data_IF_835330550464
#
_entry.id   IF_835330550464
#
_cell.length_a   1.000
_cell.length_b   1.000
_cell.length_c   1.000
_cell.angle_alpha   90.00
_cell.angle_beta   90.00
_cell.angle_gamma   90.00
#
_symmetry.space_group_name_H-M   'P 1'
#
loop_
_entity.id
_entity.type
_entity.pdbx_description
1 polymer ?
#
# COMPACT_ATOMS: atom_id res chain seq x y z
N UNK A 1 22.19 -21.07 -36.55
CA UNK A 1 22.51 -19.87 -36.93
C UNK A 1 21.29 -18.71 -36.65
N UNK A 2 20.92 -17.98 -35.08
CA UNK A 2 19.96 -17.45 -34.90
C UNK A 2 20.14 -16.27 -34.38
N UNK A 3 19.96 -14.85 -34.57
CA UNK A 3 20.42 -13.69 -34.80
C UNK A 3 19.33 -13.24 -33.55
N UNK A 4 19.73 -12.78 -32.37
CA UNK A 4 18.97 -11.98 -31.92
C UNK A 4 18.69 -10.70 -31.55
N UNK A 5 17.84 -9.98 -32.04
CA UNK A 5 18.06 -8.36 -32.13
C UNK A 5 17.24 -7.78 -30.37
N UNK A 6 18.49 -7.45 -29.75
CA UNK A 6 17.21 -7.08 -28.79
C UNK A 6 16.80 -5.49 -28.88
N UNK A 7 16.26 -5.17 -28.35
CA UNK A 7 15.16 -3.72 -28.38
C UNK A 7 15.10 -3.50 -27.12
N UNK A 8 15.83 -2.53 -26.76
CA UNK A 8 16.25 -1.64 -25.21
C UNK A 8 14.98 -0.72 -25.59
N UNK A 9 14.41 -0.52 -24.23
CA UNK A 9 14.36 1.12 -23.67
C UNK A 9 13.72 2.03 -24.25
N UNK A 10 12.03 2.44 -23.95
CA UNK A 10 12.08 4.16 -24.41
C UNK A 10 11.34 4.83 -23.08
N UNK A 11 12.65 5.03 -22.37
CA UNK A 11 11.98 6.05 -21.20
C UNK A 11 12.29 7.35 -22.65
N UNK A 12 10.72 8.08 -22.21
CA UNK A 12 11.13 9.13 -22.72
C UNK A 12 11.50 10.79 -21.66
N UNK A 13 12.57 10.77 -22.14
CA UNK A 13 13.53 11.84 -21.84
C UNK A 13 13.43 12.97 -22.23
N UNK A 14 11.98 14.36 -21.73
CA UNK A 14 12.01 15.21 -22.21
C UNK A 14 13.76 16.35 -20.93
N UNK A 15 14.23 17.30 -22.03
CA UNK A 15 15.44 17.21 -20.76
C UNK A 15 15.08 18.17 -20.24
N UNK A 16 15.07 18.32 -19.12
CA UNK A 16 15.41 19.78 -18.01
C UNK A 16 16.61 19.46 -17.82
N UNK A 17 17.66 21.05 -17.49
CA UNK A 17 19.25 21.02 -17.43
C UNK A 17 19.48 20.08 -15.96
N UNK A 18 20.40 19.66 -15.75
CA UNK A 18 20.96 19.63 -14.39
C UNK A 18 21.65 20.50 -13.71
N UNK A 19 20.60 20.68 -12.66
CA UNK A 19 21.56 21.10 -11.50
C UNK A 19 20.43 21.43 -10.21
N UNK A 20 19.55 20.69 -9.43
CA UNK A 20 18.98 21.09 -8.13
C UNK A 20 19.61 20.05 -7.10
N UNK A 21 20.46 20.35 -6.63
CA UNK A 21 21.19 19.88 -5.64
C UNK A 21 19.45 20.21 -4.34
N UNK A 22 18.67 19.02 -4.31
CA UNK A 22 17.47 19.01 -3.40
C UNK A 22 18.33 19.43 -2.06
N UNK A 23 18.21 20.77 -1.62
CA UNK A 23 18.52 20.45 0.26
C UNK A 23 17.07 20.18 0.71
N UNK A 24 17.17 19.02 1.07
CA UNK A 24 15.94 18.65 2.04
C UNK A 24 16.29 19.55 3.09
N UNK A 25 15.56 21.26 3.68
CA UNK A 25 15.34 21.64 4.43
C UNK A 25 15.25 20.45 5.89
N UNK A 26 15.82 20.27 6.64
CA UNK A 26 15.62 19.81 7.87
C UNK A 26 14.68 19.98 8.84
N UNK A 27 13.81 21.75 8.36
CA UNK A 27 13.57 22.13 9.66
C UNK A 27 11.82 22.02 9.66
N UNK A 28 11.41 21.16 8.31
CA UNK A 28 10.15 20.87 8.40
C UNK A 28 9.76 19.53 9.02
N UNK A 29 10.90 18.43 9.50
CA UNK A 29 10.67 17.76 10.22
C UNK A 29 10.90 17.84 11.48
N UNK A 30 11.76 18.74 11.97
CA UNK A 30 11.66 19.55 13.33
C UNK A 30 10.47 19.91 13.91
N UNK A 31 9.54 20.38 13.09
CA UNK A 31 8.04 20.61 13.60
C UNK A 31 7.22 19.58 13.76
N UNK A 32 7.52 18.34 13.13
CA UNK A 32 6.38 16.90 13.30
C UNK A 32 6.86 16.53 14.84
N UNK A 33 7.76 16.62 15.33
CA UNK A 33 8.17 16.14 16.78
C UNK A 33 7.85 16.96 17.88
N UNK A 34 7.36 18.12 17.69
CA UNK A 34 7.17 19.39 18.76
C UNK A 34 5.59 18.64 18.93
N UNK A 35 5.00 18.16 18.11
CA UNK A 35 3.19 17.87 17.90
C UNK A 35 2.94 16.12 18.65
N UNK A 36 3.92 15.52 18.97
CA UNK A 36 3.74 13.98 19.47
C UNK A 36 3.63 13.57 21.02
N UNK A 37 3.46 14.72 21.72
CA UNK A 37 3.47 14.99 22.99
C UNK A 37 2.05 14.67 24.03
N UNK A 38 1.31 14.14 23.61
CA UNK A 38 0.37 13.70 24.64
C UNK A 38 -0.10 12.04 23.97
N UNK A 39 0.11 11.06 24.28
CA UNK A 39 -0.42 9.70 24.00
C UNK A 39 -0.82 8.83 25.14
N UNK A 40 -1.19 9.33 26.08
CA UNK A 40 -1.29 8.43 27.28
C UNK A 40 -3.09 8.57 27.64
N UNK A 41 -3.80 7.54 26.33
CA UNK A 41 -4.72 7.48 26.84
C UNK A 41 -5.36 5.83 25.86
N UNK A 42 -4.79 5.29 25.31
CA UNK A 42 -5.37 3.97 24.81
C UNK A 42 -4.92 2.77 25.44
N UNK A 43 -5.54 2.24 26.50
CA UNK A 43 -5.12 0.85 26.91
C UNK A 43 -6.14 0.27 27.57
N UNK A 44 -7.20 -0.05 26.49
CA UNK A 44 -8.33 -0.55 26.86
C UNK A 44 -8.65 -1.85 25.97
N UNK A 45 -9.03 -2.95 26.62
CA UNK A 45 -9.47 -4.21 25.39
C UNK A 45 -8.55 -5.45 24.74
N UNK A 46 -6.93 -5.56 25.84
CA UNK A 46 -6.38 -6.60 24.98
C UNK A 46 -6.42 -7.47 25.74
N UNK A 47 -6.62 -8.00 26.94
CA UNK A 47 -6.16 -8.68 28.59
C UNK A 47 -6.93 -9.89 28.44
N UNK A 48 -7.80 -10.59 27.80
CA UNK A 48 -8.60 -11.91 28.13
C UNK A 48 -8.27 -12.94 27.44
N UNK A 49 -7.27 -12.76 26.59
CA UNK A 49 -6.83 -13.54 25.47
C UNK A 49 -5.71 -14.36 25.30
N UNK A 50 -4.70 -14.37 26.31
CA UNK A 50 -3.44 -14.02 25.94
C UNK A 50 -2.77 -15.70 26.71
N UNK A 51 -3.70 -16.17 27.22
CA UNK A 51 -3.57 -17.90 27.62
C UNK A 51 -3.63 -18.54 26.78
N UNK A 52 -2.08 -18.99 25.71
CA UNK A 52 -2.03 -20.41 25.05
C UNK A 52 -1.10 -19.62 23.94
N UNK A 53 -0.71 -18.18 23.54
CA UNK A 53 -0.71 -18.26 22.40
C UNK A 53 1.40 -18.37 22.14
N UNK A 54 1.55 -19.13 21.66
CA UNK A 54 3.19 -19.12 20.89
C UNK A 54 3.83 -17.44 20.79
N UNK A 55 4.71 -16.97 21.25
CA UNK A 55 5.03 -15.86 21.50
C UNK A 55 5.24 -15.59 19.66
N UNK A 56 4.94 -14.82 18.78
CA UNK A 56 5.07 -14.79 17.85
C UNK A 56 5.99 -13.97 17.26
N UNK A 57 7.04 -13.77 17.29
CA UNK A 57 8.29 -13.18 17.04
C UNK A 57 7.95 -12.36 16.28
N UNK A 58 8.27 -11.12 17.14
CA UNK A 58 7.58 -9.86 16.71
C UNK A 58 8.09 -9.29 15.38
N UNK A 59 7.84 -9.02 14.49
CA UNK A 59 8.54 -8.65 12.83
C UNK A 59 9.13 -7.61 12.61
N UNK A 60 10.56 -7.60 12.76
CA UNK A 60 11.70 -6.62 13.22
C UNK A 60 11.39 -5.66 11.82
N UNK A 61 10.67 -4.59 11.51
CA UNK A 61 11.04 -3.98 9.99
C UNK A 61 12.69 -3.30 9.92
N UNK A 62 12.70 -3.11 8.70
CA UNK A 62 14.19 -3.14 8.18
C UNK A 62 14.15 -1.34 8.04
N UNK A 63 14.21 -1.33 8.73
CA UNK A 63 14.10 0.57 8.69
C UNK A 63 15.33 1.17 8.73
N UNK A 64 16.20 1.98 7.28
CA UNK A 64 16.93 2.82 7.61
C UNK A 64 17.62 3.61 8.26
N UNK A 65 18.19 4.69 9.24
CA UNK A 65 18.25 5.12 10.05
C UNK A 65 17.51 6.60 9.41
N UNK A 66 17.47 6.88 8.31
CA UNK A 66 16.88 7.96 7.91
C UNK A 66 14.87 8.20 8.17
N UNK A 67 14.45 6.98 8.19
CA UNK A 67 13.00 6.69 8.81
C UNK A 67 12.61 7.64 10.30
N UNK A 68 11.88 8.63 10.62
CA UNK A 68 11.59 9.41 11.75
C UNK A 68 11.52 7.83 12.61
N UNK A 69 11.67 8.30 13.70
CA UNK A 69 11.39 7.57 14.97
C UNK A 69 9.69 6.98 15.14
N UNK A 70 9.00 8.46 15.24
CA UNK A 70 7.37 8.53 14.64
C UNK A 70 6.64 7.55 13.85
N UNK A 71 7.48 7.65 12.47
CA UNK A 71 6.67 6.50 11.44
C UNK A 71 7.24 5.52 11.70
N UNK A 72 8.57 4.81 12.15
CA UNK A 72 8.81 3.77 12.42
C UNK A 72 7.71 2.94 13.34
N UNK A 73 7.83 3.85 14.30
CA UNK A 73 6.58 3.38 15.65
C UNK A 73 5.28 3.11 14.73
N UNK A 74 4.77 3.92 13.85
CA UNK A 74 3.54 3.88 13.79
C UNK A 74 3.26 2.56 12.37
N UNK A 75 4.52 2.62 11.41
CA UNK A 75 4.32 1.68 10.64
C UNK A 75 4.44 -0.05 11.63
N UNK A 76 5.12 0.14 12.64
CA UNK A 76 5.30 -1.49 13.25
C UNK A 76 3.96 -1.63 14.26
N UNK A 77 3.23 -0.98 14.87
CA UNK A 77 1.86 -0.52 15.03
C UNK A 77 0.71 -1.67 13.94
N UNK A 78 1.23 -0.77 13.18
CA UNK A 78 0.56 -1.51 11.47
C UNK A 78 0.69 -2.79 11.66
N UNK A 79 1.85 -3.24 11.36
CA UNK A 79 2.52 -4.79 11.60
C UNK A 79 2.10 -5.47 12.82
N UNK A 80 1.96 -4.83 13.52
CA UNK A 80 1.76 -6.28 14.86
C UNK A 80 -0.30 -5.91 14.79
N UNK A 81 -0.79 -5.01 14.16
CA UNK A 81 -2.35 -4.93 14.07
C UNK A 81 -2.82 -6.21 12.49
N UNK A 82 -1.62 -6.37 11.86
CA UNK A 82 -1.99 -7.42 10.72
C UNK A 82 -1.40 -8.42 10.99
N UNK A 83 -0.65 -8.71 12.11
CA UNK A 83 -0.24 -9.90 12.59
C UNK A 83 -1.15 -10.83 13.33
N UNK A 84 -2.48 -9.99 13.55
CA UNK A 84 -3.33 -10.45 14.69
C UNK A 84 -4.53 -10.73 13.54
N UNK A 85 -4.82 -10.22 12.30
CA UNK A 85 -5.94 -10.67 11.50
C UNK A 85 -5.89 -12.15 11.88
N UNK A 86 -6.96 -12.64 11.84
CA UNK A 86 -7.61 -13.92 10.96
C UNK A 86 -8.85 -13.84 10.97
N UNK A 87 -9.10 -14.95 9.66
CA UNK A 87 -10.40 -15.74 9.62
C UNK A 87 -10.63 -16.86 9.15
N UNK A 88 -11.77 -17.28 8.57
CA UNK A 88 -11.72 -18.83 8.66
C UNK A 88 -12.18 -18.87 6.97
N UNK A 89 -12.31 -17.76 6.30
CA UNK A 89 -12.94 -18.02 4.61
C UNK A 89 -11.98 -16.66 4.25
N UNK A 90 -11.42 -17.06 2.79
CA UNK A 90 -10.79 -16.19 2.02
C UNK A 90 -11.12 -16.61 0.77
N UNK A 91 -12.22 -15.41 0.03
CA UNK A 91 -11.84 -15.18 -1.55
C UNK A 91 -11.04 -15.79 -2.39
N UNK A 92 -11.15 -16.57 -3.73
CA UNK A 92 -10.60 -16.84 -4.72
C UNK A 92 -9.26 -16.15 -5.12
N UNK A 93 -9.88 -14.97 -5.29
CA UNK A 93 -8.62 -13.52 -5.57
C UNK A 93 -7.21 -13.78 -4.49
N UNK A 94 -7.73 -13.94 -3.17
CA UNK A 94 -7.26 -13.34 -2.09
C UNK A 94 -5.80 -14.82 -1.61
N UNK A 95 -6.98 -16.17 -2.25
CA UNK A 95 -5.72 -17.44 -1.71
C UNK A 95 -4.54 -17.04 -2.54
N UNK A 96 -5.14 -16.97 -4.07
CA UNK A 96 -4.27 -16.44 -5.34
C UNK A 96 -3.06 -15.83 -4.70
N UNK A 97 -3.11 -14.96 -4.17
CA UNK A 97 -1.97 -13.55 -3.84
C UNK A 97 -1.20 -13.85 -2.37
N UNK A 98 -2.62 -14.17 -1.30
CA UNK A 98 -1.71 -14.07 0.22
C UNK A 98 -1.95 -15.36 0.64
N UNK A 99 -2.56 -15.91 0.03
CA UNK A 99 -3.25 -17.93 0.62
C UNK A 99 -4.31 -17.28 1.66
N UNK A 100 -4.14 -17.83 2.69
CA UNK A 100 -4.98 -17.39 3.90
C UNK A 100 -5.51 -15.89 4.52
N UNK A 101 -6.18 -15.71 5.02
CA UNK A 101 -6.65 -14.43 5.44
C UNK A 101 -6.05 -14.99 6.90
N UNK A 102 -4.51 -14.58 7.39
CA UNK A 102 -4.43 -14.97 8.63
C UNK A 102 -2.52 -13.38 8.37
N UNK A 103 -2.56 -13.06 9.83
CA UNK A 103 -1.37 -12.38 9.45
C UNK A 103 -0.37 -13.01 9.26
N UNK A 104 0.17 -14.33 9.11
CA UNK A 104 0.92 -15.07 9.37
C UNK A 104 1.32 -14.74 7.46
N UNK A 105 0.34 -15.11 7.02
CA UNK A 105 0.45 -15.19 4.95
C UNK A 105 0.85 -13.76 5.00
N UNK A 106 0.06 -12.44 5.48
CA UNK A 106 -0.25 -11.37 5.17
C UNK A 106 1.98 -10.82 5.87
N UNK A 107 2.45 -11.14 7.11
CA UNK A 107 3.68 -10.51 7.19
C UNK A 107 4.39 -11.44 6.58
N UNK A 108 4.13 -12.69 5.66
CA UNK A 108 5.11 -13.50 4.73
C UNK A 108 5.28 -12.68 3.49
N UNK A 109 4.15 -12.10 3.06
CA UNK A 109 4.09 -11.54 1.77
C UNK A 109 4.93 -10.38 2.05
N UNK A 110 4.85 -9.29 3.19
CA UNK A 110 5.55 -8.53 2.76
C UNK A 110 7.33 -8.89 2.95
N UNK A 111 7.82 -10.00 4.45
CA UNK A 111 8.56 -10.22 4.74
C UNK A 111 9.78 -10.80 3.26
N UNK A 112 8.81 -11.19 2.50
CA UNK A 112 9.83 -11.77 1.21
C UNK A 112 9.65 -11.17 0.35
N UNK A 113 9.46 -9.67 0.37
CA UNK A 113 9.44 -8.96 -0.38
C UNK A 113 10.22 -7.49 -0.44
N UNK A 114 10.33 -6.79 1.45
CA UNK A 114 10.89 -5.94 1.37
C UNK A 114 11.77 -5.83 2.55
N UNK A 115 13.11 -6.07 1.83
CA UNK A 115 14.40 -6.07 2.40
C UNK A 115 14.71 -4.78 3.35
N UNK A 116 14.27 -3.52 2.87
CA UNK A 116 14.35 -2.40 3.25
C UNK A 116 13.34 -1.36 3.24
N UNK A 117 13.56 -0.51 4.03
CA UNK A 117 12.10 0.75 4.23
C UNK A 117 12.98 2.34 4.62
N UNK A 118 13.16 3.14 3.83
CA UNK A 118 13.82 4.28 3.80
C UNK A 118 12.88 5.72 3.18
N UNK A 119 13.25 6.51 3.31
CA UNK A 119 12.23 7.79 3.42
C UNK A 119 13.05 8.41 1.64
N UNK A 120 12.04 8.61 1.07
CA UNK A 120 12.43 8.94 -0.73
C UNK A 120 11.41 10.14 -1.18
N UNK A 121 11.96 10.58 -2.87
CA UNK A 121 11.39 11.50 -3.52
C UNK A 121 9.95 10.42 -4.17
N UNK A 122 9.18 9.99 -3.73
CA UNK A 122 8.49 9.11 -5.03
C UNK A 122 7.47 10.13 -6.35
N UNK A 123 8.05 10.69 -6.38
CA UNK A 123 8.02 11.93 -7.40
C UNK A 123 7.67 13.73 -6.33
N UNK A 124 7.66 14.48 -7.34
CA UNK A 124 7.23 15.88 -6.83
C UNK A 124 5.92 16.08 -5.85
N UNK A 125 4.89 14.94 -6.19
CA UNK A 125 3.77 15.64 -5.37
C UNK A 125 3.22 14.91 -4.20
N UNK A 126 2.59 15.62 -3.30
CA UNK A 126 1.75 15.01 -2.32
C UNK A 126 0.95 13.83 -2.32
N UNK A 127 0.17 13.28 -3.79
CA UNK A 127 -0.12 12.85 -3.87
C UNK A 127 0.41 11.17 -3.82
N UNK A 128 1.57 11.24 -4.27
CA UNK A 128 2.45 10.20 -3.94
C UNK A 128 2.88 9.37 -2.10
N UNK A 129 2.18 8.50 -1.94
CA UNK A 129 2.35 7.98 -0.48
C UNK A 129 3.34 7.05 -0.03
N UNK A 130 4.14 6.45 -0.81
CA UNK A 130 5.18 5.72 -1.32
C UNK A 130 5.51 5.14 -2.37
N UNK A 131 6.70 3.99 -2.85
CA UNK A 131 6.92 3.57 -4.29
C UNK A 131 8.21 2.92 -3.96
N UNK A 132 7.91 1.48 -4.71
CA UNK A 132 9.17 1.30 -5.05
C UNK A 132 9.28 1.51 -6.40
N UNK A 133 11.41 1.77 -6.81
CA UNK A 133 11.89 1.52 -7.80
C UNK A 133 12.38 0.22 -8.54
N UNK A 134 12.14 -0.17 -9.60
CA UNK A 134 12.69 -1.29 -10.52
C UNK A 134 14.06 -1.31 -10.48
N UNK A 135 14.63 -0.09 -10.04
CA UNK A 135 16.35 -0.63 -9.93
C UNK A 135 16.76 -1.10 -8.41
N UNK A 136 15.92 -0.84 -7.62
CA UNK A 136 16.19 -1.76 -6.36
C UNK A 136 14.34 -1.92 -5.75
N UNK A 137 14.13 -3.32 -6.12
CA UNK A 137 12.50 -3.95 -6.32
C UNK A 137 12.12 -4.25 -4.61
N UNK A 138 13.35 -4.48 -4.06
CA UNK A 138 13.31 -5.01 -2.75
C UNK A 138 13.32 -4.28 -1.19
N UNK A 139 13.12 -2.25 -1.71
CA UNK A 139 13.44 -1.60 -1.23
C UNK A 139 11.86 -0.70 -1.41
N UNK A 140 11.04 -0.82 -0.04
CA UNK A 140 9.89 0.46 -0.18
C UNK A 140 10.72 1.97 0.11
N UNK A 141 10.45 2.79 0.06
CA UNK A 141 10.51 4.57 -0.36
C UNK A 141 9.22 4.95 0.24
N UNK A 142 9.03 5.65 1.61
CA UNK A 142 8.14 6.35 2.21
C UNK A 142 7.98 7.76 1.60
N UNK A 143 7.15 8.09 0.87
CA UNK A 143 7.33 9.64 0.39
C UNK A 143 6.33 10.62 1.85
N UNK A 144 6.80 11.72 1.55
CA UNK A 144 6.07 13.14 2.50
C UNK A 144 4.73 12.72 2.90
N UNK A 145 4.08 12.49 1.53
CA UNK A 145 2.59 11.74 1.52
C UNK A 145 2.44 11.07 2.88
N UNK A 146 3.09 9.76 3.17
CA UNK A 146 2.82 8.80 4.25
C UNK A 146 2.74 9.90 5.15
N UNK A 147 4.40 10.63 5.90
CA UNK A 147 4.33 10.94 6.78
C UNK A 147 3.27 12.23 7.27
N UNK A 148 3.05 12.98 6.31
CA UNK A 148 2.33 14.33 6.69
C UNK A 148 0.43 14.18 6.36
N UNK A 149 0.12 13.37 5.65
CA UNK A 149 -1.42 13.15 5.56
C UNK A 149 -1.91 11.80 7.02
N UNK A 150 -3.24 12.47 7.16
CA UNK A 150 -3.52 11.91 8.35
C UNK A 150 -4.51 10.77 7.66
N UNK A 151 -3.85 9.44 7.24
CA UNK A 151 -4.29 8.62 6.68
C UNK A 151 -4.27 7.14 7.93
N UNK A 152 -6.05 7.22 7.72
CA UNK A 152 -6.09 6.21 8.95
C UNK A 152 -5.71 4.56 8.56
N UNK A 153 -5.22 4.00 9.80
CA UNK A 153 -4.06 2.48 9.80
C UNK A 153 -4.52 1.44 8.84
N UNK A 154 -6.05 1.21 8.64
CA UNK A 154 -6.37 0.12 7.78
C UNK A 154 -6.08 0.90 5.81
N UNK A 155 -6.23 1.82 5.70
CA UNK A 155 -5.85 2.70 4.47
C UNK A 155 -3.61 2.38 4.56
N UNK A 156 -3.17 2.75 5.56
CA UNK A 156 -1.76 2.76 5.33
C UNK A 156 -1.24 1.23 5.35
N UNK A 157 -2.22 0.06 5.79
CA UNK A 157 -1.78 -1.02 5.66
C UNK A 157 -2.08 -1.87 4.37
N UNK A 158 -3.30 -1.05 3.75
CA UNK A 158 -3.31 -1.01 2.14
C UNK A 158 -2.30 -0.30 1.02
N UNK A 159 -1.57 0.59 1.56
CA UNK A 159 -0.74 1.41 0.92
C UNK A 159 0.78 0.67 0.88
N UNK A 160 1.03 -0.04 1.91
CA UNK A 160 2.39 -1.14 2.40
C UNK A 160 2.62 -2.12 1.40
N UNK A 161 1.13 -2.82 1.46
CA UNK A 161 0.98 -3.92 0.53
C UNK A 161 1.08 -3.75 -0.53
N UNK A 162 0.42 -2.75 -1.08
CA UNK A 162 0.69 -2.40 -2.73
C UNK A 162 1.66 -2.08 -3.15
N UNK A 163 2.75 -1.23 -2.15
CA UNK A 163 3.98 -0.93 -2.32
C UNK A 163 4.80 -2.51 -2.80
N UNK A 164 4.30 -3.50 -1.89
CA UNK A 164 5.13 -5.20 -1.76
C UNK A 164 4.77 -5.34 -2.92
N UNK A 165 3.94 -4.87 -3.42
CA UNK A 165 3.03 -6.26 -4.85
C UNK A 165 4.39 -5.30 -6.04
N UNK A 166 4.26 -3.67 -5.89
CA UNK A 166 5.58 -3.99 -6.88
C UNK A 166 7.04 -4.38 -6.81
N UNK A 167 7.36 -5.49 -5.70
CA UNK A 167 9.21 -5.77 -5.50
C UNK A 167 8.68 -6.81 -6.76
N UNK A 168 7.68 -7.11 -7.28
CA UNK A 168 7.64 -8.22 -7.78
C UNK A 168 7.71 -8.40 -9.11
N UNK A 169 9.31 -8.43 -9.67
CA UNK A 169 9.95 -8.86 -10.35
C UNK A 169 10.27 -9.46 -11.97
N UNK A 170 9.36 -11.03 -11.56
CA UNK A 170 8.38 -11.82 -12.25
C UNK A 170 7.34 -11.70 -13.18
N UNK A 171 6.71 -10.38 -12.72
CA UNK A 171 5.58 -10.26 -12.98
C UNK A 171 6.16 -8.09 -13.65
N UNK A 172 7.04 -7.99 -14.02
CA UNK A 172 7.88 -6.18 -14.60
C UNK A 172 7.28 -5.55 -13.35
N UNK A 173 7.00 -6.01 -11.64
CA UNK A 173 7.08 -5.13 -10.72
C UNK A 173 5.99 -4.71 -10.89
N UNK A 174 4.73 -5.07 -11.47
CA UNK A 174 3.39 -4.45 -11.42
C UNK A 174 3.08 -3.38 -11.86
N UNK A 175 3.49 -2.52 -13.02
CA UNK A 175 3.68 -1.29 -13.38
C UNK A 175 2.09 -0.68 -13.06
N UNK A 176 1.64 0.66 -13.07
CA UNK A 176 0.79 1.07 -12.59
C UNK A 176 0.16 1.40 -14.77
N UNK A 177 -0.76 1.38 -14.74
CA UNK A 177 -1.47 2.38 -15.67
C UNK A 177 -2.04 3.69 -15.99
N UNK A 178 -2.10 4.23 -16.82
CA UNK A 178 -2.33 5.32 -17.27
C UNK A 178 -4.22 4.98 -16.75
N UNK A 179 -4.29 5.98 -16.21
CA UNK A 179 -6.02 6.37 -15.94
C UNK A 179 -6.44 6.98 -17.07
N UNK A 180 -7.72 6.44 -17.45
CA UNK A 180 -8.69 6.99 -18.53
C UNK A 180 -8.42 8.83 -18.94
N UNK A 181 -8.53 9.67 -20.04
CA UNK A 181 -8.94 11.26 -19.84
C UNK A 181 -10.04 11.44 -20.98
N UNK A 182 -11.43 11.91 -20.51
CA UNK A 182 -11.67 12.18 -18.73
C UNK A 182 -11.81 10.53 -17.71
N UNK A 183 -10.96 10.66 -16.74
CA UNK A 183 -11.72 9.42 -15.37
C UNK A 183 -12.60 9.88 -14.49
N UNK A 184 -14.09 9.40 -15.38
CA UNK A 184 -14.77 9.84 -14.55
C UNK A 184 -15.43 8.72 -13.49
N UNK A 185 -15.90 8.54 -12.37
CA UNK A 185 -17.07 7.59 -11.72
C UNK A 185 -18.77 7.29 -12.36
N UNK A 186 -19.09 5.98 -11.44
CA UNK A 186 -19.98 5.88 -12.69
C UNK A 186 -21.38 7.22 -12.10
N UNK A 187 -21.27 8.33 -11.27
CA UNK A 187 -21.81 9.61 -10.99
C UNK A 187 -21.16 10.78 -12.01
N UNK A 188 -20.60 10.41 -12.73
CA UNK A 188 -19.99 11.16 -14.02
C UNK A 188 -19.00 12.30 -13.16
N UNK A 189 -18.59 12.47 -11.86
CA UNK A 189 -17.52 12.61 -11.22
C UNK A 189 -16.22 12.42 -11.40
N UNK A 190 -15.31 13.36 -11.34
CA UNK A 190 -14.13 13.31 -11.71
C UNK A 190 -13.56 12.59 -10.22
N UNK A 191 -13.03 11.11 -10.94
CA UNK A 191 -11.99 9.99 -9.86
C UNK A 191 -10.78 10.97 -9.56
N UNK A 192 -10.83 11.28 -7.80
CA UNK A 192 -9.45 11.71 -7.62
C UNK A 192 -8.99 10.46 -5.93
N UNK A 193 -7.77 10.76 -5.86
CA UNK A 193 -7.41 10.30 -4.44
C UNK A 193 -7.96 10.21 -3.44
N UNK A 194 -8.27 9.55 -2.44
CA UNK A 194 -9.31 10.15 -1.51
C UNK A 194 -8.57 10.82 -0.54
N UNK A 195 -6.91 10.59 -0.02
CA UNK A 195 -6.09 11.66 1.04
C UNK A 195 -5.62 12.30 -0.01
N UNK A 196 -5.02 12.53 -0.73
CA UNK A 196 -4.60 14.11 -1.44
C UNK A 196 -5.55 14.74 -2.72
N UNK A 197 -6.45 14.21 -3.06
CA UNK A 197 -7.31 14.84 -3.84
C UNK A 197 -7.12 15.63 -5.17
N UNK A 198 -6.25 14.82 -5.17
CA UNK A 198 -5.50 15.19 -6.75
C UNK A 198 -6.55 14.22 -8.14
N UNK A 199 -6.25 14.89 -9.02
CA UNK A 199 -7.16 14.51 -10.06
C UNK A 199 -6.09 13.39 -10.80
N UNK A 200 -7.34 12.29 -10.87
CA UNK A 200 -6.28 10.72 -11.51
C UNK A 200 -6.16 10.83 -12.66
N UNK A 201 -7.26 11.63 -13.84
CA UNK A 201 -7.31 11.18 -15.34
C UNK A 201 -5.73 11.63 -15.67
N UNK A 202 -5.13 10.69 -16.59
CA UNK A 202 -3.86 10.48 -17.32
C UNK A 202 -2.71 10.55 -16.63
N UNK A 203 -3.17 10.31 -14.91
CA UNK A 203 -1.87 9.76 -13.80
C UNK A 203 -1.94 8.23 -14.09
N UNK A 204 -0.43 7.24 -13.99
CA UNK A 204 -0.42 6.05 -13.65
C UNK A 204 -0.42 6.00 -12.39
N UNK A 205 -2.18 5.43 -11.95
CA UNK A 205 -2.30 5.27 -11.00
C UNK A 205 -3.81 4.63 -10.58
N UNK A 206 -3.73 3.35 -11.90
CA UNK A 206 -4.66 2.46 -11.78
C UNK A 206 -4.00 1.34 -12.55
N UNK A 207 -4.89 0.44 -12.64
CA UNK A 207 -4.51 -1.53 -12.80
C UNK A 207 -5.37 -1.91 -13.83
N UNK A 208 -4.83 -2.97 -14.81
CA UNK A 208 -5.60 -3.30 -15.57
C UNK A 208 -6.43 -4.92 -15.47
N UNK A 209 -5.50 -4.95 -13.86
CA UNK A 209 -5.75 -6.53 -13.83
C UNK A 209 -6.19 -6.59 -11.84
N UNK A 210 -6.65 -8.24 -11.59
CA UNK A 210 -7.38 -8.35 -10.36
C UNK A 210 -5.73 -8.43 -9.59
N UNK A 211 -4.66 -8.35 -9.76
CA UNK A 211 -3.63 -8.73 -9.78
C UNK A 211 -2.44 -7.83 -9.51
N UNK A 212 -2.67 -6.57 -10.09
CA UNK A 212 -2.20 -5.14 -9.63
C UNK A 212 -1.83 -4.60 -8.13
N UNK A 213 -0.78 -4.12 -8.19
CA UNK A 213 -0.95 -2.91 -6.84
C UNK A 213 -2.07 -2.70 -6.28
N UNK A 214 -3.18 -2.13 -6.88
CA UNK A 214 -4.46 -1.68 -6.29
C UNK A 214 -4.89 -2.64 -6.22
N UNK A 215 -5.21 -3.45 -7.00
CA UNK A 215 -5.98 -4.72 -7.20
C UNK A 215 -5.44 -5.55 -5.60
N UNK A 216 -4.24 -5.66 -5.49
CA UNK A 216 -4.16 -6.40 -4.34
C UNK A 216 -4.43 -5.74 -2.68
N UNK A 217 -4.01 -4.70 -2.93
CA UNK A 217 -4.25 -3.57 -1.93
C UNK A 217 -6.15 -3.98 -1.30
N UNK A 218 -6.72 -3.97 -2.68
CA UNK A 218 -8.29 -4.14 -2.72
C UNK A 218 -8.34 -5.40 -2.29
N UNK A 219 -8.19 -6.75 -2.73
CA UNK A 219 -8.34 -8.07 -2.34
C UNK A 219 -8.00 -7.97 -1.04
N UNK A 220 -6.93 -7.57 -0.47
CA UNK A 220 -6.60 -7.76 1.27
C UNK A 220 -7.80 -6.78 1.55
N UNK A 221 -8.04 -5.69 1.53
CA UNK A 221 -8.88 -5.19 2.38
C UNK A 221 -10.31 -5.55 2.10
N UNK A 222 -10.78 -5.81 1.07
CA UNK A 222 -12.35 -6.58 1.09
C UNK A 222 -12.40 -7.49 1.79
N UNK A 223 -11.41 -8.49 1.87
CA UNK A 223 -11.44 -10.05 2.68
C UNK A 223 -11.25 -9.55 3.99
N UNK A 224 -10.32 -8.73 4.98
CA UNK A 224 -10.40 -7.93 5.91
C UNK A 224 -12.01 -7.73 6.39
N UNK A 225 -12.42 -6.79 5.23
CA UNK A 225 -13.81 -6.26 5.97
C UNK A 225 -15.03 -7.18 5.88
N UNK A 226 -14.72 -8.19 4.90
CA UNK A 226 -15.96 -9.89 4.65
C UNK A 226 -15.95 -10.51 5.83
N UNK A 227 -14.19 -10.79 5.89
CA UNK A 227 -14.01 -12.48 7.10
C UNK A 227 -12.92 -12.24 7.98
N UNK A 228 -12.82 -10.78 8.46
CA UNK A 228 -11.71 -10.80 9.65
C UNK A 228 -12.71 -11.35 10.62
N UNK A 229 -12.10 -11.99 11.49
CA UNK A 229 -13.31 -12.59 12.54
C UNK A 229 -12.81 -11.84 14.20
N UNK A 230 -11.76 -11.41 14.14
CA UNK A 230 -11.42 -10.95 15.04
C UNK A 230 -10.83 -9.38 15.18
N UNK A 231 -11.85 -8.63 13.50
CA UNK A 231 -11.63 -6.92 13.78
C UNK A 231 -13.13 -6.53 13.97
N UNK A 232 -12.77 -5.61 14.80
CA UNK A 232 -14.26 -4.57 14.95
C UNK A 232 -14.98 -4.35 13.99
N UNK A 233 -16.41 -3.80 14.34
CA UNK A 233 -16.81 -3.48 12.91
C UNK A 233 -16.38 -1.75 12.13
N UNK A 234 -15.47 -1.14 13.33
CA UNK A 234 -14.95 -0.17 12.52
C UNK A 234 -13.69 -0.43 11.76
N UNK A 235 -13.13 -1.40 11.87
CA UNK A 235 -12.15 -1.49 11.49
C UNK A 235 -12.59 -2.55 9.64
N UNK A 236 -13.60 -3.48 9.70
CA UNK A 236 -14.37 -4.03 9.26
C UNK A 236 -15.02 -3.07 7.63
N UNK A 237 -15.49 -1.78 8.78
CA UNK A 237 -16.14 -0.49 7.71
C UNK A 237 -14.65 -0.06 7.03
N UNK A 238 -14.40 0.44 7.55
CA UNK A 238 -13.08 1.41 7.13
C UNK A 238 -12.42 0.45 5.79
N UNK A 239 -11.98 -0.98 6.18
CA UNK A 239 -11.47 -2.06 5.25
C UNK A 239 -12.57 -2.06 4.13
N UNK A 240 -13.63 -1.34 4.05
CA UNK A 240 -14.44 -2.05 2.61
C UNK A 240 -14.67 -0.51 1.79
N UNK A 241 -14.97 0.21 2.71
CA UNK A 241 -14.72 1.55 2.50
C UNK A 241 -13.63 1.73 1.32
N UNK A 242 -12.33 1.74 1.83
CA UNK A 242 -10.94 1.71 0.87
C UNK A 242 -10.80 0.58 0.07
N UNK A 243 -11.04 -0.28 0.23
CA UNK A 243 -11.23 -1.39 -0.90
C UNK A 243 -12.01 -1.01 -2.14
N UNK A 244 -13.75 0.04 -1.47
CA UNK A 244 -14.33 0.22 -2.78
C UNK A 244 -13.51 1.25 -3.42
N UNK A 245 -13.09 2.29 -2.84
CA UNK A 245 -11.88 3.61 -3.49
C UNK A 245 -11.19 2.77 -4.33
N UNK A 246 -10.41 1.61 -4.25
CA UNK A 246 -9.44 1.12 -5.06
C UNK A 246 -10.22 0.05 -5.83
N UNK A 247 -11.32 -0.23 -6.09
CA UNK A 247 -11.93 -0.78 -7.10
C UNK A 247 -12.32 0.25 -8.12
N UNK A 248 -12.47 1.34 -8.02
CA UNK A 248 -12.25 2.75 -9.10
C UNK A 248 -11.40 2.74 -9.85
N UNK A 249 -10.13 2.09 -9.28
CA UNK A 249 -8.71 2.64 -9.74
C UNK A 249 -8.51 1.39 -10.92
N UNK A 250 -9.21 0.42 -11.24
CA UNK A 250 -9.58 -0.97 -12.04
C UNK A 250 -10.17 -0.34 -13.12
N UNK A 251 -9.12 -0.53 -14.37
CA UNK A 251 -10.01 -0.01 -15.43
C UNK A 251 -9.92 -0.94 -16.36
N UNK A 252 -9.69 -1.90 -16.70
CA UNK A 252 -9.97 -2.80 -17.01
C UNK A 252 -11.13 -3.67 -16.92
N UNK A 253 -12.65 -3.78 -17.31
CA UNK A 253 -13.85 -4.06 -17.42
C UNK A 253 -14.26 -5.11 -17.14
N UNK A 254 -13.09 -6.56 -17.38
CA UNK A 254 -13.53 -7.74 -17.21
C UNK A 254 -12.23 -8.32 -15.62
N UNK A 255 -11.23 -7.53 -16.00
CA UNK A 255 -10.56 -7.34 -13.84
C UNK A 255 -12.06 -6.87 -13.22
N UNK A 256 -12.31 -5.48 -13.11
CA UNK A 256 -13.45 -5.18 -12.36
C UNK A 256 -14.64 -6.48 -12.30
N UNK A 257 -15.20 -7.03 -13.30
CA UNK A 257 -15.82 -7.89 -12.96
C UNK A 257 -15.73 -9.27 -12.35
N UNK A 258 -14.34 -9.73 -12.81
CA UNK A 258 -13.80 -10.71 -11.79
C UNK A 258 -13.59 -10.27 -10.31
N UNK A 259 -13.23 -9.45 -10.23
CA UNK A 259 -13.34 -8.80 -8.41
C UNK A 259 -14.64 -8.65 -8.07
N UNK A 260 -15.24 -7.96 -8.76
CA UNK A 260 -16.83 -8.14 -8.47
C UNK A 260 -17.73 -9.61 -8.42
N UNK A 261 -17.40 -10.64 -8.99
CA UNK A 261 -17.56 -11.71 -8.49
C UNK A 261 -17.14 -12.21 -7.52
N UNK A 262 -15.99 -12.04 -7.39
CA UNK A 262 -15.50 -12.80 -6.40
C UNK A 262 -15.49 -12.22 -4.93
N UNK A 263 -15.39 -11.15 -4.95
CA UNK A 263 -15.63 -10.16 -3.73
C UNK A 263 -17.00 -9.68 -3.34
N UNK A 264 -18.10 -9.48 -4.09
CA UNK A 264 -18.87 -8.58 -3.67
C UNK A 264 -20.53 -9.56 -4.12
N UNK A 265 -20.15 -10.87 -3.95
CA UNK A 265 -21.05 -11.97 -3.91
C UNK A 265 -20.98 -12.91 -2.97
#
# INVERSE_FOLDING_TARGET
MKLSILMLAACFTNGVPARAQSVLDPSVWEQSEKLGADIRGIKVLAQADRASRPESAALTLPFTPSVPFKIRTQMSGDMEFVSAIRAEEASGLHRNIFGSVDGRDYLRFFSDRIESIDMGSCGDSIGAVACVYGWNSSKMWLAKGYALLNIPQISRIGIVFHEARHTEDAHDNWPHALCPTPFKDESGNDVRGIFSGVLLAGKEGCDTTPFGAYGTGLVMLKNISKYCVNCTDKVRMDAGLYADDLLRRIIDPAAVKTIQDDLYR
#
